data_IF_048596314486
#
_entry.id   IF_048596314486
#
_cell.length_a   1.000
_cell.length_b   1.000
_cell.length_c   1.000
_cell.angle_alpha   90.00
_cell.angle_beta   90.00
_cell.angle_gamma   90.00
#
_symmetry.space_group_name_H-M   'P 1'
#
loop_
_entity.id
_entity.type
_entity.pdbx_description
1 polymer ?
#
# COMPACT_ATOMS: atom_id res chain seq x y z
N UNK A 1 -16.60 4.65 -9.92
CA UNK A 1 -16.56 3.42 -8.58
C UNK A 1 -17.04 3.65 -7.77
N UNK A 2 -17.57 2.85 -7.13
CA UNK A 2 -18.27 2.66 -5.88
C UNK A 2 -17.12 2.72 -4.83
N UNK A 3 -17.52 4.25 -3.98
CA UNK A 3 -16.15 3.53 -3.01
C UNK A 3 -16.74 3.24 -1.45
N UNK A 4 -16.28 2.61 -1.21
CA UNK A 4 -16.45 1.50 0.38
C UNK A 4 -15.87 2.71 1.61
N UNK A 5 -17.42 3.49 2.17
CA UNK A 5 -17.39 4.56 2.94
C UNK A 5 -18.66 4.80 4.00
N UNK A 6 -18.21 5.04 5.42
CA UNK A 6 -18.85 5.41 6.13
C UNK A 6 -18.70 3.84 7.08
N UNK A 7 -19.64 4.23 8.53
CA UNK A 7 -19.46 3.25 9.70
C UNK A 7 -19.96 1.89 9.42
N UNK A 8 -21.13 2.01 8.89
CA UNK A 8 -21.93 0.23 8.02
C UNK A 8 -21.11 -0.02 7.19
N UNK A 9 -20.56 0.19 5.91
CA UNK A 9 -19.04 0.01 5.47
C UNK A 9 -18.19 -0.27 6.03
N UNK A 10 -17.37 -0.05 7.08
CA UNK A 10 -16.37 -0.15 7.61
C UNK A 10 -16.94 -1.41 8.83
N UNK A 11 -17.75 -1.54 9.36
CA UNK A 11 -18.34 -3.17 10.16
C UNK A 11 -18.53 -4.43 8.99
N UNK A 12 -19.04 -4.01 8.47
CA UNK A 12 -19.10 -5.19 7.25
C UNK A 12 -17.71 -5.59 6.50
N UNK A 13 -16.79 -4.49 6.48
CA UNK A 13 -15.82 -5.04 5.64
C UNK A 13 -14.72 -5.70 7.59
N UNK A 14 -14.86 -5.18 8.11
CA UNK A 14 -14.03 -6.05 9.56
C UNK A 14 -14.46 -7.51 10.00
N UNK A 15 -16.10 -7.75 9.87
CA UNK A 15 -16.86 -8.74 9.71
C UNK A 15 -15.87 -9.57 8.70
N UNK A 16 -15.68 -9.15 7.56
CA UNK A 16 -15.53 -9.97 6.49
C UNK A 16 -13.99 -10.19 6.63
N UNK A 17 -13.20 -9.35 6.70
CA UNK A 17 -11.56 -9.79 7.50
C UNK A 17 -11.54 -10.81 8.81
N UNK A 18 -12.30 -10.52 9.35
CA UNK A 18 -12.34 -11.60 10.78
C UNK A 18 -12.46 -12.77 10.39
N UNK A 19 -13.47 -12.56 9.78
CA UNK A 19 -13.97 -14.44 9.07
C UNK A 19 -12.93 -14.63 8.30
N UNK A 20 -12.02 -13.76 7.24
CA UNK A 20 -10.70 -14.87 6.85
C UNK A 20 -9.84 -15.14 7.38
N UNK A 21 -10.03 -14.37 8.32
CA UNK A 21 -8.75 -13.99 9.21
C UNK A 21 -8.55 -15.46 10.25
N UNK A 22 -9.96 -15.75 10.38
CA UNK A 22 -10.21 -16.92 11.60
C UNK A 22 -9.91 -15.87 13.25
N UNK A 23 -10.45 -14.55 13.14
CA UNK A 23 -10.27 -13.78 14.21
C UNK A 23 -9.16 -12.98 14.37
N UNK A 24 -7.69 -13.28 13.34
CA UNK A 24 -6.55 -12.41 13.88
C UNK A 24 -6.23 -10.94 13.02
N UNK A 25 -7.07 -10.82 12.06
CA UNK A 25 -6.92 -9.69 11.58
C UNK A 25 -8.10 -8.78 11.83
N UNK A 26 -8.11 -7.24 11.44
CA UNK A 26 -9.16 -6.25 10.88
C UNK A 26 -8.69 -5.53 9.54
N UNK A 27 -9.89 -4.79 9.52
CA UNK A 27 -9.98 -3.91 8.05
C UNK A 27 -9.03 -3.13 8.48
N UNK A 28 -8.00 -2.37 7.63
CA UNK A 28 -7.06 -0.94 7.82
C UNK A 28 -6.95 -0.07 6.49
N UNK A 29 -7.00 -0.81 5.36
CA UNK A 29 -6.99 -0.43 4.41
C UNK A 29 -7.70 -1.06 3.36
N UNK A 30 -8.07 -0.56 1.66
CA UNK A 30 -8.46 -1.06 0.97
C UNK A 30 -7.89 -0.35 -0.57
N UNK A 31 -7.77 -1.15 -1.34
CA UNK A 31 -6.75 -1.01 -2.90
C UNK A 31 -7.06 -2.72 -3.97
N UNK A 32 -6.49 -2.42 -4.94
CA UNK A 32 -7.23 -3.22 -5.81
C UNK A 32 -6.01 -3.99 -6.84
N UNK A 33 -5.03 -2.92 -7.02
CA UNK A 33 -4.00 -2.62 -8.14
C UNK A 33 -3.11 -4.68 -7.91
N UNK A 34 -2.75 -3.86 -6.70
CA UNK A 34 -1.16 -5.05 -6.72
C UNK A 34 -1.52 -6.36 -6.29
N UNK A 35 -2.36 -6.80 -6.13
CA UNK A 35 -2.95 -8.73 -6.41
C UNK A 35 -2.62 -8.75 -7.92
N UNK A 36 -3.07 -7.74 -8.54
CA UNK A 36 -2.69 -8.36 -10.03
C UNK A 36 -1.43 -8.10 -10.47
N UNK A 37 -0.97 -6.60 -10.25
CA UNK A 37 0.35 -6.30 -10.24
C UNK A 37 1.62 -7.98 -9.82
N UNK A 38 0.94 -8.69 -8.30
CA UNK A 38 1.94 -9.63 -7.98
C UNK A 38 1.57 -11.04 -8.83
N UNK A 39 0.72 -11.08 -9.04
CA UNK A 39 -0.20 -12.16 -9.90
C UNK A 39 1.03 -12.51 -11.08
N UNK A 40 1.12 -11.13 -11.56
CA UNK A 40 1.77 -11.03 -13.13
C UNK A 40 3.59 -10.92 -12.69
N UNK A 41 3.76 -10.83 -11.64
CA UNK A 41 5.21 -10.77 -11.45
C UNK A 41 4.95 -12.43 -11.14
N UNK A 42 4.12 -13.50 -10.36
CA UNK A 42 4.42 -14.80 -10.25
C UNK A 42 4.18 -15.65 -11.66
N UNK A 43 3.69 -14.84 -12.52
CA UNK A 43 3.82 -15.97 -13.72
C UNK A 43 5.14 -15.44 -14.22
N UNK A 44 5.73 -14.75 -14.68
CA UNK A 44 7.07 -14.16 -14.70
C UNK A 44 8.52 -14.55 -14.50
N UNK A 45 8.00 -14.77 -12.72
CA UNK A 45 8.94 -15.66 -12.17
C UNK A 45 9.09 -17.35 -12.35
N UNK A 46 7.45 -17.71 -12.51
CA UNK A 46 7.68 -19.34 -12.89
C UNK A 46 8.17 -19.57 -14.68
N UNK A 47 8.58 -18.64 -15.06
CA UNK A 47 9.28 -18.56 -16.00
C UNK A 47 10.63 -18.31 -16.64
N UNK A 48 11.43 -17.88 -15.49
CA UNK A 48 12.36 -17.46 -14.86
C UNK A 48 12.53 -16.08 -15.23
N UNK A 49 12.12 -15.47 -15.84
CA UNK A 49 11.74 -13.66 -16.23
C UNK A 49 11.83 -12.77 -15.83
N UNK A 50 11.32 -12.98 -14.10
CA UNK A 50 11.97 -12.08 -12.72
C UNK A 50 12.22 -12.62 -11.84
N UNK A 51 12.41 -12.10 -10.78
CA UNK A 51 12.89 -12.85 -9.42
C UNK A 51 11.71 -12.05 -8.27
N UNK A 52 10.85 -12.89 -8.07
CA UNK A 52 9.41 -12.70 -7.16
C UNK A 52 9.91 -12.27 -5.85
N UNK A 53 11.23 -12.69 -5.67
CA UNK A 53 11.31 -12.66 -3.69
C UNK A 53 12.48 -11.13 -4.01
N UNK A 54 12.44 -10.14 -5.45
CA UNK A 54 13.03 -8.94 -5.39
C UNK A 54 11.74 -7.90 -5.91
N UNK A 55 10.41 -8.36 -5.19
CA UNK A 55 9.29 -7.37 -4.97
C UNK A 55 9.17 -6.62 -4.09
N UNK A 56 8.95 -5.33 -4.37
CA UNK A 56 8.60 -4.74 -2.87
C UNK A 56 7.54 -3.72 -3.91
N UNK A 57 6.82 -3.43 -2.79
CA UNK A 57 5.47 -2.46 -2.92
C UNK A 57 5.46 -1.37 -2.09
N UNK A 58 5.00 -0.13 -2.20
CA UNK A 58 4.99 1.02 -1.37
C UNK A 58 4.05 1.68 -1.85
N UNK A 59 3.14 2.11 -0.08
CA UNK A 59 1.76 2.31 -0.61
C UNK A 59 1.31 3.83 -0.14
N UNK A 60 0.66 4.54 -0.15
CA UNK A 60 -0.08 6.06 0.34
C UNK A 60 -1.19 5.69 0.79
N UNK A 61 -1.73 6.20 2.11
CA UNK A 61 -2.99 6.21 1.95
C UNK A 61 -3.67 7.66 1.37
N UNK A 62 -4.38 7.46 0.15
CA UNK A 62 -4.78 9.00 -0.58
C UNK A 62 -6.11 9.32 -0.03
N UNK A 63 -7.07 8.62 0.94
CA UNK A 63 -7.92 8.73 1.35
C UNK A 63 -8.69 8.02 2.73
N UNK A 64 -9.72 8.42 3.39
CA UNK A 64 -10.59 7.70 4.44
C UNK A 64 -11.98 7.40 4.22
N UNK A 65 -12.05 5.92 4.57
CA UNK A 65 -13.43 5.07 4.63
C UNK A 65 -14.42 5.38 5.53
N UNK A 66 -13.43 6.69 6.47
CA UNK A 66 -14.59 6.75 7.64
C UNK A 66 -14.41 8.99 7.22
N UNK A 67 -16.22 9.00 7.28
CA UNK A 67 -16.21 10.68 7.22
C UNK A 67 -15.59 11.39 8.81
N UNK A 68 -15.06 12.70 8.33
CA UNK A 68 -14.51 13.43 9.47
C UNK A 68 -15.87 13.65 10.59
N UNK A 69 -15.85 13.99 11.77
CA UNK A 69 -16.72 13.79 12.97
C UNK A 69 -18.26 14.83 12.55
N UNK A 70 -17.64 16.17 11.79
CA UNK A 70 -18.77 17.10 11.30
C UNK A 70 -19.52 16.58 9.73
N UNK A 71 -19.51 15.63 9.38
CA UNK A 71 -20.07 15.10 8.30
C UNK A 71 -20.99 14.02 8.32
N UNK A 72 -21.94 13.86 7.22
CA UNK A 72 -22.24 12.56 7.27
C UNK A 72 -21.39 11.64 6.23
N UNK A 73 -21.91 10.04 6.15
CA UNK A 73 -20.98 9.77 5.21
C UNK A 73 -21.20 9.88 3.79
N UNK A 74 -22.52 9.93 4.11
CA UNK A 74 -22.73 10.88 2.11
C UNK A 74 -22.18 11.86 1.75
N UNK A 75 -22.05 12.77 2.75
CA UNK A 75 -21.50 14.26 1.95
C UNK A 75 -19.81 13.66 2.37
N UNK A 76 -19.55 12.87 2.92
CA UNK A 76 -18.32 12.56 2.88
C UNK A 76 -17.47 12.23 1.73
N UNK A 77 -18.28 11.09 1.59
CA UNK A 77 -17.99 9.95 -0.35
C UNK A 77 -18.62 11.00 -1.17
N UNK A 78 -19.53 12.00 -1.32
CA UNK A 78 -19.51 13.27 -2.22
C UNK A 78 -18.22 13.80 -2.68
N UNK A 79 -17.52 14.31 -1.25
CA UNK A 79 -16.48 14.96 -1.36
C UNK A 79 -15.06 14.20 -1.94
N UNK A 80 -15.33 13.06 -1.44
CA UNK A 80 -14.08 11.81 -1.45
C UNK A 80 -13.96 11.99 -3.24
N UNK A 81 -15.25 11.70 -3.28
CA UNK A 81 -15.62 11.20 -5.41
C UNK A 81 -14.78 12.61 -6.34
N UNK A 82 -15.03 13.79 -5.85
CA UNK A 82 -14.55 15.06 -6.58
C UNK A 82 -12.78 14.88 -6.49
N UNK A 83 -12.57 14.51 -5.29
CA UNK A 83 -10.89 14.44 -5.07
C UNK A 83 -10.43 14.01 -3.82
N UNK A 84 -9.87 12.96 -4.26
CA UNK A 84 -9.25 12.31 -2.60
C UNK A 84 -8.93 13.09 -1.63
N UNK A 85 -9.37 13.15 -0.90
CA UNK A 85 -8.61 13.91 0.19
C UNK A 85 -7.29 14.11 1.00
N UNK A 86 -6.61 12.77 0.79
CA UNK A 86 -5.32 12.62 1.17
C UNK A 86 -4.38 12.50 -0.07
N UNK A 87 -4.93 12.46 -1.65
CA UNK A 87 -3.60 12.20 -1.94
C UNK A 87 -2.73 13.14 -2.81
N UNK A 88 -3.05 14.32 -2.40
CA UNK A 88 -1.56 15.00 -3.10
C UNK A 88 -0.37 14.84 -1.19
N UNK A 89 -0.76 14.66 -0.44
CA UNK A 89 0.06 14.16 0.75
C UNK A 89 0.26 13.12 0.38
N UNK A 90 -0.27 11.66 0.28
CA UNK A 90 -0.04 10.75 -0.39
C UNK A 90 1.39 10.08 -1.11
N UNK A 91 0.91 11.09 -1.85
CA UNK A 91 2.00 11.19 -3.07
C UNK A 91 3.00 11.56 -2.78
N UNK A 92 3.15 12.78 -2.15
CA UNK A 92 4.12 13.45 -1.56
C UNK A 92 5.48 12.35 -0.54
N UNK A 93 4.26 12.14 0.42
CA UNK A 93 4.76 10.92 1.33
C UNK A 93 4.97 9.73 1.10
N UNK A 94 4.86 9.18 -0.40
CA UNK A 94 5.21 8.10 -0.87
C UNK A 94 6.37 7.79 -1.46
N UNK A 95 6.70 9.81 -2.48
CA UNK A 95 7.75 10.01 -3.15
C UNK A 95 9.04 10.58 -2.02
N UNK A 96 8.70 10.75 -0.54
CA UNK A 96 9.59 11.35 0.46
C UNK A 96 10.61 10.13 0.63
N UNK A 97 9.43 8.66 1.40
CA UNK A 97 10.04 7.27 1.44
C UNK A 97 10.59 6.94 0.83
N UNK A 98 9.76 6.37 -1.12
CA UNK A 98 10.29 5.93 -2.13
C UNK A 98 11.32 6.11 -2.93
N UNK A 99 11.73 7.03 -2.63
CA UNK A 99 13.15 7.70 -2.89
C UNK A 99 14.45 7.44 -2.38
N UNK A 100 14.16 7.51 -0.99
CA UNK A 100 15.32 7.19 0.04
C UNK A 100 15.81 5.49 -0.32
N UNK A 101 14.54 4.45 -0.90
CA UNK A 101 14.55 3.45 -0.99
C UNK A 101 15.52 3.17 -2.29
N UNK A 102 14.97 3.98 -3.09
CA UNK A 102 15.39 3.73 -4.80
C UNK A 102 16.45 3.89 -5.33
N UNK A 103 17.10 5.17 -4.19
CA UNK A 103 18.51 6.04 -4.37
C UNK A 103 19.39 4.92 -3.46
N UNK A 104 19.21 4.73 -2.72
CA UNK A 104 19.64 3.46 -1.83
C UNK A 104 20.37 2.97 -3.07
N UNK A 105 19.39 1.61 -3.43
CA UNK A 105 19.33 0.75 -4.40
C UNK A 105 20.08 1.09 -5.57
N UNK A 106 19.60 1.87 -6.32
CA UNK A 106 20.65 2.82 -7.05
C UNK A 106 22.30 2.71 -7.28
N UNK A 107 22.25 3.73 -5.82
CA UNK A 107 24.02 3.98 -5.13
C UNK A 107 24.59 2.52 -4.85
N UNK A 108 23.82 1.62 -4.61
CA UNK A 108 24.78 0.47 -4.01
C UNK A 108 24.56 -0.89 -5.03
N UNK A 109 23.87 -0.24 -6.27
CA UNK A 109 23.38 -1.21 -7.56
C UNK A 109 24.88 -2.38 -7.59
N UNK A 110 25.68 -2.50 -7.77
CA UNK A 110 26.84 -3.37 -7.41
C UNK A 110 26.16 -4.81 -6.78
N UNK A 111 26.37 -4.39 -5.54
CA UNK A 111 25.81 -5.51 -4.33
C UNK A 111 24.18 -5.87 -4.36
N UNK A 112 23.56 -4.81 -4.56
CA UNK A 112 22.29 -4.73 -4.83
C UNK A 112 21.34 -5.54 -5.89
N UNK A 113 22.24 -5.85 -6.95
CA UNK A 113 21.86 -6.59 -8.37
C UNK A 113 21.78 -7.82 -7.56
N UNK A 114 23.04 -8.02 -7.54
CA UNK A 114 23.34 -9.78 -6.29
C UNK A 114 22.71 -10.47 -5.22
N UNK A 115 21.95 -9.17 -4.10
CA UNK A 115 21.74 -9.42 -3.34
C UNK A 115 20.52 -8.50 -2.56
N UNK A 116 19.33 -9.33 -2.23
CA UNK A 116 18.48 -8.37 -1.81
C UNK A 116 18.53 -8.35 -0.34
N UNK A 117 18.54 -6.42 -0.30
CA UNK A 117 18.75 -6.05 1.05
C UNK A 117 18.02 -6.96 2.42
N UNK A 118 18.86 -7.05 2.97
CA UNK A 118 17.71 -7.41 4.72
C UNK A 118 18.21 -6.96 5.96
N UNK A 119 17.74 -6.58 7.34
CA UNK A 119 17.83 -6.06 8.04
C UNK A 119 19.20 -5.72 9.14
N UNK A 120 20.02 -6.76 7.74
CA UNK A 120 21.49 -7.01 8.88
C UNK A 120 22.76 -6.27 8.11
N UNK A 121 22.38 -6.01 6.40
CA UNK A 121 22.74 -4.98 5.51
C UNK A 121 22.74 -3.58 5.55
N UNK A 122 21.44 -2.57 6.05
CA UNK A 122 20.93 -1.34 6.28
C UNK A 122 22.12 -1.10 7.25
N UNK A 123 22.96 0.06 7.03
CA UNK A 123 24.31 0.89 7.85
C UNK A 123 23.86 1.08 9.63
N UNK A 124 23.89 0.65 10.43
CA UNK A 124 23.85 1.04 11.87
C UNK A 124 23.86 2.86 11.54
N UNK A 125 22.40 3.19 11.06
CA UNK A 125 22.13 5.25 11.80
C UNK A 125 22.95 5.43 10.34
N UNK A 126 21.97 6.03 9.56
CA UNK A 126 22.36 7.83 8.89
C UNK A 126 22.49 8.89 9.77
N UNK A 127 23.65 9.22 9.96
CA UNK A 127 24.18 10.69 10.58
C UNK A 127 22.88 11.70 10.37
#
# INVERSE_FOLDING_TARGET
MTYWHGALKNAWANELVKYWSDGEANFVTSAMEETGTYQSITYLDNTGLVDKTRFLVLRGGSNFTMQPPNLTAEQSLLRESDGYAGLEASLENVYLAGSVVIDELLNGWDQYSESVPTAMGFPDKVE
#
